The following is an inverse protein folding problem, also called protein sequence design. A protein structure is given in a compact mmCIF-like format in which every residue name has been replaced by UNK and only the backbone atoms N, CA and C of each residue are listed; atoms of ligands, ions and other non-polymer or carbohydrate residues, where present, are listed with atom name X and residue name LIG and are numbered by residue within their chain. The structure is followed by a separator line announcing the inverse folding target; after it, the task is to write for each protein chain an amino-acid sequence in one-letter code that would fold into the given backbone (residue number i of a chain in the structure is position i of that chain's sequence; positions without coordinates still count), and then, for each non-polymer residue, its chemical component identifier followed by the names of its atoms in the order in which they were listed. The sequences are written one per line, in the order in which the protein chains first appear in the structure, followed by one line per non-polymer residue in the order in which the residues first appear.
data_IF_246734546068
#
_entry.id   IF_246734546068
#
_cell.length_a   1.000
_cell.length_b   1.000
_cell.length_c   1.000
_cell.angle_alpha   90.00
_cell.angle_beta   90.00
_cell.angle_gamma   90.00
#
_symmetry.space_group_name_H-M   'P 1'
#
loop_
_entity.id
_entity.type
_entity.pdbx_description
1 polymer ?
#
# COMPACT_ATOMS: atom_id res chain seq x y z
N UNK A 1 24.02 -79.23 18.04
CA UNK A 1 23.49 -78.87 16.92
C UNK A 1 22.44 -77.64 17.14
N UNK A 2 22.91 -76.46 16.92
CA UNK A 2 21.86 -75.33 17.06
C UNK A 2 21.10 -75.10 15.72
N UNK A 3 20.05 -74.55 15.80
CA UNK A 3 18.86 -74.23 14.49
C UNK A 3 18.99 -72.85 14.31
N UNK A 4 19.38 -72.45 13.23
CA UNK A 4 19.34 -71.19 13.14
C UNK A 4 18.06 -70.69 12.54
N UNK A 5 17.31 -69.51 13.27
CA UNK A 5 16.21 -69.43 12.96
C UNK A 5 16.97 -67.99 11.89
N UNK A 6 16.23 -67.79 10.34
CA UNK A 6 16.45 -66.94 9.34
C UNK A 6 15.23 -65.51 9.55
N UNK A 7 15.33 -64.43 10.39
CA UNK A 7 14.56 -63.55 10.36
C UNK A 7 14.37 -63.25 8.76
N UNK A 8 12.91 -62.92 7.78
CA UNK A 8 12.82 -61.97 7.02
C UNK A 8 12.37 -60.56 7.32
N UNK A 9 13.49 -59.53 6.84
CA UNK A 9 12.98 -58.28 6.77
C UNK A 9 11.83 -58.35 5.64
N UNK A 10 10.72 -57.87 6.17
CA UNK A 10 9.96 -57.29 4.88
C UNK A 10 10.05 -55.77 5.02
N UNK A 11 10.62 -55.13 4.06
CA UNK A 11 10.95 -53.91 3.72
C UNK A 11 9.39 -53.91 3.30
N UNK A 12 8.66 -52.64 3.88
CA UNK A 12 7.31 -52.02 3.61
C UNK A 12 7.63 -50.70 2.68
N UNK A 13 7.34 -50.45 1.37
CA UNK A 13 7.22 -49.39 0.10
C UNK A 13 6.28 -48.38 0.86
N UNK A 14 6.48 -47.44 1.67
CA UNK A 14 5.44 -46.65 1.61
C UNK A 14 5.30 -45.67 0.22
N UNK A 15 4.01 -45.99 -0.50
CA UNK A 15 4.27 -44.84 -1.43
C UNK A 15 3.42 -43.71 -1.08
N UNK A 16 4.18 -42.71 -1.01
CA UNK A 16 3.37 -41.69 -0.74
C UNK A 16 2.56 -40.94 -2.31
N UNK A 17 1.35 -41.25 -2.14
CA UNK A 17 0.43 -40.56 -3.12
C UNK A 17 0.65 -38.93 -3.34
N UNK A 18 1.35 -38.44 -3.96
CA UNK A 18 1.38 -36.84 -3.99
C UNK A 18 -0.40 -36.30 -4.16
N UNK A 19 -0.86 -36.38 -3.16
CA UNK A 19 -2.30 -35.51 -3.21
C UNK A 19 -2.06 -34.67 -4.89
N UNK A 20 -2.48 -34.63 -6.13
CA UNK A 20 -3.16 -33.16 -6.58
C UNK A 20 -2.99 -31.81 -5.71
N UNK A 21 -2.48 -31.09 -6.15
CA UNK A 21 -2.22 -29.92 -5.64
C UNK A 21 -3.63 -29.32 -6.34
N UNK A 22 -4.82 -28.85 -5.06
CA UNK A 22 -5.92 -28.35 -6.13
C UNK A 22 -5.28 -27.10 -6.93
N UNK A 23 -5.36 -26.93 -8.05
CA UNK A 23 -5.16 -25.81 -9.29
C UNK A 23 -5.25 -24.73 -8.41
N UNK A 24 -4.76 -23.58 -8.50
CA UNK A 24 -5.15 -22.27 -7.73
C UNK A 24 -6.29 -22.05 -8.98
N UNK A 25 -7.26 -21.75 -8.38
CA UNK A 25 -8.26 -21.18 -9.17
C UNK A 25 -8.67 -19.53 -8.51
N UNK A 26 -7.98 -18.54 -9.47
CA UNK A 26 -8.25 -17.54 -9.46
C UNK A 26 -10.03 -17.28 -9.74
N UNK A 27 -10.36 -16.25 -8.83
CA UNK A 27 -11.64 -15.98 -8.83
C UNK A 27 -11.92 -15.32 -10.27
N UNK A 28 -13.18 -16.48 -10.86
CA UNK A 28 -13.74 -15.53 -12.25
C UNK A 28 -13.96 -14.46 -12.01
N UNK A 29 -13.27 -13.36 -13.24
CA UNK A 29 -13.60 -11.94 -13.58
C UNK A 29 -15.19 -11.82 -13.51
N UNK A 30 -15.66 -10.46 -13.12
CA UNK A 30 -16.71 -10.35 -13.05
C UNK A 30 -17.61 -9.74 -14.42
N UNK A 31 -18.67 -9.89 -14.43
CA UNK A 31 -19.50 -9.48 -15.78
C UNK A 31 -19.14 -7.83 -16.21
N UNK A 32 -19.50 -7.66 -16.82
CA UNK A 32 -19.43 -5.71 -17.18
C UNK A 32 -20.37 -5.47 -16.71
N UNK A 33 -21.27 -6.33 -16.17
CA UNK A 33 -23.03 -5.60 -15.50
C UNK A 33 -22.19 -5.73 -13.71
N UNK A 34 -22.14 -7.07 -13.56
CA UNK A 34 -21.38 -7.10 -12.03
C UNK A 34 -20.17 -6.21 -11.63
N UNK A 35 -19.31 -5.60 -12.74
CA UNK A 35 -18.29 -5.03 -12.27
C UNK A 35 -18.67 -3.06 -11.87
N UNK A 36 -19.98 -3.06 -13.20
CA UNK A 36 -20.49 -1.66 -13.34
C UNK A 36 -21.03 -1.32 -11.68
N UNK A 37 -22.18 -2.55 -11.81
CA UNK A 37 -22.74 -2.54 -10.48
C UNK A 37 -22.04 -2.27 -9.36
N UNK A 38 -21.09 -3.42 -8.78
CA UNK A 38 -20.30 -3.09 -7.92
C UNK A 38 -19.36 -1.91 -7.66
N UNK A 39 -18.99 -1.49 -9.01
CA UNK A 39 -17.97 0.04 -9.08
C UNK A 39 -19.22 1.30 -8.68
N UNK A 40 -20.61 1.00 -8.65
CA UNK A 40 -21.51 1.86 -8.38
C UNK A 40 -21.91 2.27 -6.96
N UNK A 41 -21.74 1.17 -6.52
CA UNK A 41 -22.23 0.66 -4.78
C UNK A 41 -21.20 1.06 -3.86
N UNK A 42 -20.00 1.24 -4.56
CA UNK A 42 -18.75 1.78 -3.86
C UNK A 42 -18.78 3.19 -3.85
N UNK A 43 -19.01 3.54 -4.75
CA UNK A 43 -18.93 5.53 -5.06
C UNK A 43 -20.53 5.38 -3.91
N UNK A 44 -21.42 4.95 -3.93
CA UNK A 44 -22.69 5.55 -3.21
C UNK A 44 -22.31 5.46 -1.95
N UNK A 45 -21.53 4.36 -2.05
CA UNK A 45 -20.94 4.48 -0.01
C UNK A 45 -19.96 4.77 0.13
N UNK A 46 -19.31 5.58 -0.74
CA UNK A 46 -18.15 6.19 -0.65
C UNK A 46 -16.60 5.24 0.39
N UNK A 47 -16.54 4.08 -0.33
CA UNK A 47 -15.98 3.19 -0.09
C UNK A 47 -14.84 2.91 -1.18
N UNK A 48 -13.49 2.35 -0.49
CA UNK A 48 -12.58 2.18 -1.53
C UNK A 48 -12.83 0.96 -2.69
N UNK A 49 -11.87 1.79 -3.57
CA UNK A 49 -11.19 2.45 -4.15
C UNK A 49 -11.67 3.63 -4.41
N UNK A 50 -12.87 4.20 -4.44
CA UNK A 50 -13.65 5.16 -4.84
C UNK A 50 -14.16 6.07 -3.87
N UNK A 51 -12.96 6.62 -2.87
CA UNK A 51 -13.12 6.96 -1.60
C UNK A 51 -13.39 8.65 -2.51
N UNK A 52 -14.32 9.85 -2.07
CA UNK A 52 -13.99 11.01 -2.40
C UNK A 52 -14.57 11.64 -3.85
N UNK A 53 -14.96 10.15 -4.36
CA UNK A 53 -15.30 10.21 -6.21
C UNK A 53 -17.06 10.22 -6.17
N UNK A 54 -17.70 11.25 -6.20
CA UNK A 54 -19.01 11.55 -6.84
C UNK A 54 -19.97 10.35 -7.11
N UNK A 55 -20.88 9.99 -6.68
CA UNK A 55 -21.81 9.09 -7.48
C UNK A 55 -22.00 9.28 -8.66
N UNK A 56 -22.53 10.63 -8.79
CA UNK A 56 -22.83 10.95 -10.23
C UNK A 56 -21.32 10.91 -11.35
N UNK A 57 -20.36 11.13 -10.73
CA UNK A 57 -19.14 11.13 -11.76
C UNK A 57 -18.80 8.95 -12.51
N UNK A 58 -19.41 8.37 -11.08
CA UNK A 58 -18.87 7.16 -11.21
C UNK A 58 -20.13 6.85 -12.33
N UNK A 59 -21.58 7.15 -12.20
CA UNK A 59 -22.29 6.90 -13.23
C UNK A 59 -22.10 7.70 -14.60
N UNK A 60 -21.71 8.90 -14.32
CA UNK A 60 -21.17 9.00 -16.04
C UNK A 60 -20.07 8.27 -16.70
N UNK A 61 -19.04 7.98 -16.07
CA UNK A 61 -17.91 7.41 -16.48
C UNK A 61 -18.74 5.42 -16.76
N UNK A 62 -19.24 5.07 -16.01
CA UNK A 62 -19.83 3.57 -16.08
C UNK A 62 -20.42 3.47 -17.28
N UNK A 63 -21.41 4.82 -17.67
CA UNK A 63 -22.41 4.46 -18.94
C UNK A 63 -21.90 4.16 -20.29
N UNK A 64 -20.49 4.52 -20.26
CA UNK A 64 -19.60 4.60 -21.23
C UNK A 64 -18.96 3.27 -21.71
N UNK A 65 -18.81 2.55 -20.41
CA UNK A 65 -17.84 1.15 -19.94
C UNK A 65 -18.93 -0.02 -20.74
N UNK A 66 -18.68 -0.78 -22.08
CA UNK A 66 -19.46 -1.68 -22.74
C UNK A 66 -18.96 -3.33 -22.35
N UNK A 67 -17.30 -3.26 -22.20
CA UNK A 67 -16.64 -4.42 -22.23
C UNK A 67 -15.21 -4.02 -21.36
N UNK A 68 -14.28 -5.28 -20.71
CA UNK A 68 -13.77 -5.65 -19.57
C UNK A 68 -12.75 -5.11 -20.03
N UNK A 69 -12.37 -4.36 -21.28
CA UNK A 69 -11.43 -3.85 -21.59
C UNK A 69 -10.83 -2.56 -20.66
N UNK A 70 -8.85 -2.96 -20.76
CA UNK A 70 -8.54 -2.09 -19.87
C UNK A 70 -8.58 -0.36 -20.27
N UNK A 71 -8.25 -0.54 -21.78
CA UNK A 71 -7.94 1.05 -21.99
C UNK A 71 -9.39 1.83 -22.22
N UNK A 72 -10.47 0.98 -22.69
CA UNK A 72 -12.00 1.76 -22.22
C UNK A 72 -12.49 1.96 -21.05
N UNK A 73 -11.81 1.21 -19.82
CA UNK A 73 -12.05 1.50 -18.95
C UNK A 73 -11.39 2.83 -18.33
N UNK A 74 -10.02 3.06 -18.78
CA UNK A 74 -9.38 3.90 -18.68
C UNK A 74 -9.36 5.53 -19.27
N UNK A 75 -9.92 5.13 -20.74
CA UNK A 75 -11.19 6.28 -21.03
C UNK A 75 -12.15 6.84 -20.79
N UNK A 76 -13.11 6.07 -20.17
CA UNK A 76 -14.06 6.48 -20.21
C UNK A 76 -13.77 7.44 -18.39
N UNK A 77 -12.88 6.98 -17.37
CA UNK A 77 -12.88 7.58 -16.37
C UNK A 77 -11.93 8.60 -16.30
N UNK A 78 -11.57 9.11 -17.40
CA UNK A 78 -10.30 10.12 -17.86
C UNK A 78 -10.95 10.95 -18.30
N UNK A 79 -12.17 10.73 -19.46
CA UNK A 79 -13.15 11.44 -19.63
C UNK A 79 -13.70 12.25 -18.87
N UNK A 80 -14.37 11.78 -17.73
CA UNK A 80 -14.92 12.53 -16.43
C UNK A 80 -13.36 13.07 -15.75
N UNK A 81 -12.93 12.77 -15.78
CA UNK A 81 -11.47 13.44 -15.12
C UNK A 81 -10.70 15.06 -15.83
N UNK A 82 -10.38 14.99 -16.70
CA UNK A 82 -10.65 15.97 -17.49
C UNK A 82 -11.61 17.09 -17.81
N UNK A 83 -12.87 16.66 -17.44
CA UNK A 83 -13.93 18.09 -17.67
C UNK A 83 -12.75 18.77 -16.07
N UNK A 84 -13.42 18.27 -14.76
CA UNK A 84 -12.51 18.97 -13.54
C UNK A 84 -11.13 19.64 -14.05
N UNK A 85 -9.63 18.88 -14.69
CA UNK A 85 -8.63 19.53 -14.77
C UNK A 85 -9.22 20.72 -15.66
N UNK A 86 -9.99 20.83 -16.76
CA UNK A 86 -10.10 21.93 -17.32
C UNK A 86 -10.68 23.14 -16.54
N UNK A 87 -11.73 22.72 -16.03
CA UNK A 87 -12.44 23.37 -15.19
C UNK A 87 -11.51 24.61 -13.76
N UNK A 88 -10.67 23.75 -13.65
CA UNK A 88 -9.78 23.68 -12.32
C UNK A 88 -8.75 25.07 -13.16
N UNK A 89 -8.24 24.42 -14.68
CA UNK A 89 -7.19 25.67 -15.16
C UNK A 89 -7.51 26.89 -15.28
N UNK A 90 -9.01 26.55 -15.75
CA UNK A 90 -9.83 27.51 -15.92
C UNK A 90 -10.33 28.75 -14.71
N UNK A 91 -10.32 28.12 -13.39
CA UNK A 91 -10.49 28.72 -11.96
C UNK A 91 -9.17 29.04 -11.58
N UNK A 92 -7.84 28.58 -11.91
CA UNK A 92 -6.57 28.84 -11.55
C UNK A 92 -6.23 29.93 -12.29
N UNK A 93 -6.64 30.32 -13.43
CA UNK A 93 -6.44 31.60 -14.47
C UNK A 93 -6.73 32.70 -13.99
N UNK A 94 -8.75 32.45 -13.20
CA UNK A 94 -9.07 33.31 -12.78
C UNK A 94 -9.05 34.05 -11.38
N UNK A 95 -7.74 33.03 -10.32
CA UNK A 95 -7.55 33.21 -9.02
C UNK A 95 -8.31 32.89 -8.14
N UNK A 96 -9.59 32.19 -8.78
CA UNK A 96 -10.09 30.94 -7.77
C UNK A 96 -9.42 29.57 -7.09
N UNK A 97 -8.89 30.01 -5.84
CA UNK A 97 -7.29 29.11 -6.21
C UNK A 97 -8.13 28.05 -5.00
N UNK A 98 -9.37 28.00 -4.57
CA UNK A 98 -9.84 26.93 -3.58
C UNK A 98 -10.91 26.58 -5.09
N UNK A 99 -11.36 26.93 -5.87
CA UNK A 99 -11.82 26.32 -6.81
C UNK A 99 -10.83 25.30 -7.63
N UNK A 100 -9.96 25.86 -7.86
CA UNK A 100 -8.94 25.37 -8.94
C UNK A 100 -8.53 24.01 -7.84
N UNK A 101 -8.18 23.79 -6.81
CA UNK A 101 -7.63 23.41 -5.91
C UNK A 101 -8.73 21.81 -5.88
N UNK A 102 -9.97 22.25 -5.36
CA UNK A 102 -10.78 21.31 -5.53
C UNK A 102 -11.30 20.54 -6.80
N UNK A 103 -11.05 21.49 -8.23
CA UNK A 103 -10.97 20.68 -9.18
C UNK A 103 -10.06 19.90 -9.81
N UNK A 104 -8.74 19.98 -9.57
CA UNK A 104 -7.14 19.35 -9.46
C UNK A 104 -7.71 18.00 -8.67
N UNK A 105 -7.98 17.86 -7.44
CA UNK A 105 -7.93 16.85 -6.25
C UNK A 105 -9.09 16.21 -6.78
N UNK A 106 -10.12 16.73 -7.86
CA UNK A 106 -11.00 15.50 -7.84
C UNK A 106 -10.34 14.88 -9.73
N UNK A 107 -9.85 15.49 -10.29
CA UNK A 107 -9.50 15.42 -11.85
C UNK A 107 -8.31 14.00 -11.18
N UNK A 108 -7.48 14.62 -10.39
CA UNK A 108 -6.45 13.36 -9.99
C UNK A 108 -7.29 11.89 -9.21
N UNK A 109 -8.09 12.27 -8.73
CA UNK A 109 -8.89 11.11 -7.99
C UNK A 109 -9.56 10.02 -9.45
N UNK A 110 -9.93 10.81 -9.97
CA UNK A 110 -10.67 10.09 -11.23
C UNK A 110 -9.70 9.38 -12.17
N UNK A 111 -8.37 10.13 -12.46
CA UNK A 111 -7.43 9.95 -13.38
C UNK A 111 -6.61 8.40 -12.47
N UNK A 112 -6.58 8.54 -11.17
CA UNK A 112 -5.70 7.68 -10.24
C UNK A 112 -7.20 6.27 -10.41
N UNK A 113 -8.13 6.41 -10.32
CA UNK A 113 -8.89 5.69 -10.47
C UNK A 113 -9.22 4.54 -11.89
N UNK A 114 -8.63 5.63 -13.09
CA UNK A 114 -8.60 5.35 -14.39
C UNK A 114 -7.57 4.12 -14.49
N UNK A 115 -6.57 4.54 -13.80
CA UNK A 115 -5.44 3.49 -13.91
C UNK A 115 -5.49 1.96 -13.17
N UNK A 116 -6.44 2.26 -12.06
CA UNK A 116 -6.69 1.36 -10.80
C UNK A 116 -6.06 0.10 -11.55
N UNK A 117 -5.82 -0.94 -10.61
CA UNK A 117 -5.27 -0.70 -9.43
C UNK A 117 -3.60 -0.93 -9.59
N UNK A 118 -3.43 -1.42 -11.24
CA UNK A 118 -2.21 -1.01 -12.03
C UNK A 118 -2.10 -0.67 -12.95
N UNK A 119 -1.24 0.48 -14.02
CA UNK A 119 -0.99 0.74 -14.82
C UNK A 119 -0.67 -0.38 -16.28
N UNK A 120 -1.18 -1.00 -16.37
CA UNK A 120 -1.21 -2.97 -17.00
C UNK A 120 -1.36 -2.43 -18.37
N UNK A 121 -2.11 -1.48 -18.86
CA UNK A 121 -2.55 -1.10 -20.33
C UNK A 121 -2.32 0.35 -21.19
N UNK A 122 -2.21 0.38 -22.09
CA UNK A 122 -1.15 2.14 -22.88
C UNK A 122 -2.47 2.66 -22.45
N UNK A 123 -3.54 2.76 -22.09
CA UNK A 123 -4.32 3.68 -21.50
C UNK A 123 -4.40 4.06 -20.01
N UNK A 124 -4.32 3.08 -19.43
CA UNK A 124 -3.76 2.85 -17.71
C UNK A 124 -2.76 3.73 -17.35
N UNK A 125 -1.61 3.21 -18.37
CA UNK A 125 -0.19 4.34 -18.60
C UNK A 125 -0.44 5.51 -18.50
N UNK A 126 -1.33 5.85 -19.47
CA UNK A 126 -1.64 7.42 -19.87
C UNK A 126 -2.53 8.12 -18.92
N UNK A 127 -3.60 7.57 -18.36
CA UNK A 127 -3.76 7.90 -16.61
C UNK A 127 -3.32 7.91 -16.31
N UNK A 128 -2.26 7.10 -15.92
CA UNK A 128 -1.57 7.20 -14.79
C UNK A 128 -0.48 8.67 -14.72
N UNK A 129 0.20 9.04 -16.19
CA UNK A 129 0.61 9.74 -16.47
C UNK A 129 -0.20 11.60 -15.57
N UNK A 130 -1.49 11.09 -16.25
CA UNK A 130 -2.27 12.67 -16.47
C UNK A 130 -2.69 12.68 -14.50
N UNK A 131 -2.86 11.78 -13.88
CA UNK A 131 -3.02 11.54 -12.68
C UNK A 131 -1.16 12.22 -11.48
N UNK A 132 -0.86 12.04 -12.07
CA UNK A 132 0.82 12.45 -11.53
C UNK A 132 0.38 13.96 -11.90
N UNK A 133 0.24 14.84 -13.17
CA UNK A 133 0.33 15.96 -13.39
C UNK A 133 -0.85 16.57 -13.02
N UNK A 134 -1.73 16.20 -12.83
CA UNK A 134 -2.95 17.18 -12.15
C UNK A 134 -2.91 16.70 -10.47
N UNK A 135 -2.79 15.80 -9.64
CA UNK A 135 -1.88 15.76 -8.53
C UNK A 135 -0.47 17.22 -8.51
N UNK A 136 -0.03 17.28 -9.38
CA UNK A 136 1.50 18.18 -9.08
C UNK A 136 0.44 19.58 -9.08
N UNK A 137 -0.61 19.95 -10.16
CA UNK A 137 -1.06 21.11 -9.44
C UNK A 137 -1.91 21.14 -8.48
N UNK A 138 -2.24 20.14 -7.93
CA UNK A 138 -3.47 20.20 -6.40
C UNK A 138 -1.86 20.33 -5.45
N UNK A 139 -1.08 19.75 -5.52
CA UNK A 139 -0.23 19.73 -4.95
C UNK A 139 0.46 21.22 -4.23
N UNK A 140 0.58 21.65 -5.30
CA UNK A 140 1.55 22.86 -5.50
C UNK A 140 0.52 24.13 -4.36
N UNK A 141 -0.92 23.88 -4.99
CA UNK A 141 -2.07 24.52 -3.91
C UNK A 141 -2.02 24.36 -2.40
N UNK A 142 -1.68 23.37 -1.88
CA UNK A 142 -1.62 23.31 -0.40
C UNK A 142 -1.02 24.70 0.23
N UNK A 143 -1.62 24.60 1.65
CA UNK A 143 -0.51 25.23 2.37
C UNK A 143 -0.40 24.14 4.06
N UNK A 144 1.00 24.07 4.18
CA UNK A 144 2.41 24.25 3.18
C UNK A 144 2.16 23.60 2.05
N UNK A 145 2.67 24.11 1.02
CA UNK A 145 2.88 23.22 -0.06
C UNK A 145 4.01 21.61 -0.15
N UNK A 146 3.97 20.41 -0.50
CA UNK A 146 4.56 20.34 -0.65
C UNK A 146 6.12 19.86 -1.46
N UNK A 147 7.06 19.37 -1.50
CA UNK A 147 8.25 19.19 -2.56
C UNK A 147 8.24 18.21 -3.25
N UNK A 148 8.45 18.06 -4.70
CA UNK A 148 8.90 16.62 -5.12
C UNK A 148 10.55 16.37 -4.59
N UNK A 149 10.41 15.53 -4.11
CA UNK A 149 12.21 15.21 -3.98
C UNK A 149 12.50 14.50 -5.25
N UNK A 150 13.85 14.66 -5.60
CA UNK A 150 14.06 13.53 -6.23
C UNK A 150 15.86 12.71 -6.02
N UNK A 151 15.66 11.62 -5.64
CA UNK A 151 17.33 11.28 -4.74
C UNK A 151 17.96 10.50 -5.57
N UNK A 152 18.69 10.13 -5.86
CA UNK A 152 19.65 9.49 -7.00
C UNK A 152 20.13 8.30 -6.39
N UNK A 153 19.38 7.22 -7.03
CA UNK A 153 19.89 5.97 -6.53
C UNK A 153 19.94 4.93 -7.35
N UNK A 154 21.58 4.00 -7.58
CA UNK A 154 21.58 2.54 -8.53
C UNK A 154 21.60 3.37 -9.89
N UNK A 155 21.83 4.62 -10.36
CA UNK A 155 21.41 4.67 -11.66
C UNK A 155 20.23 5.10 -12.02
N UNK A 156 19.15 5.19 -10.89
CA UNK A 156 18.09 5.82 -11.30
C UNK A 156 17.34 6.83 -9.60
N UNK A 157 16.24 6.85 -9.73
CA UNK A 157 15.81 8.22 -8.85
C UNK A 157 14.45 7.29 -7.68
N UNK A 158 15.22 7.84 -6.72
CA UNK A 158 13.62 7.48 -5.73
C UNK A 158 13.33 8.56 -5.71
N UNK A 159 11.58 8.83 -6.41
CA UNK A 159 10.67 10.13 -6.51
C UNK A 159 10.05 9.44 -5.17
N UNK A 160 9.59 11.06 -4.60
CA UNK A 160 8.52 11.32 -3.14
C UNK A 160 8.35 12.62 -3.12
N UNK A 161 7.16 12.69 -2.31
CA UNK A 161 6.75 14.09 -1.67
C UNK A 161 7.17 14.44 -0.50
N UNK A 162 8.13 14.77 0.22
CA UNK A 162 8.03 15.55 1.00
C UNK A 162 7.64 17.04 1.44
N UNK A 163 6.58 17.18 2.74
CA UNK A 163 5.57 18.15 3.16
C UNK A 163 6.12 18.34 4.39
N UNK A 164 6.52 19.69 4.77
CA UNK A 164 7.16 20.44 5.97
C UNK A 164 5.68 20.99 6.75
N UNK A 165 5.75 20.90 8.12
CA UNK A 165 4.87 21.49 8.53
C UNK A 165 5.29 23.43 8.89
N UNK A 166 4.11 24.01 8.94
CA UNK A 166 4.04 25.48 9.20
C UNK A 166 4.72 25.69 10.41
N UNK A 167 6.66 26.62 10.26
CA UNK A 167 7.27 26.76 11.05
C UNK A 167 8.33 25.64 11.23
N UNK A 168 8.75 24.81 10.66
CA UNK A 168 9.78 23.94 10.51
C UNK A 168 10.91 24.18 9.79
N UNK A 169 11.53 24.72 10.18
CA UNK A 169 13.21 25.08 10.12
C UNK A 169 14.43 24.57 11.00
N UNK A 170 15.59 24.69 10.05
CA UNK A 170 16.46 24.41 11.06
C UNK A 170 16.96 24.87 12.51
N UNK A 171 16.62 25.76 12.79
CA UNK A 171 15.85 26.21 14.57
C UNK A 171 15.49 25.30 15.31
N UNK A 172 14.12 24.59 14.58
CA UNK A 172 13.39 23.91 14.86
C UNK A 172 12.72 22.43 14.08
N UNK A 173 13.38 21.78 13.89
CA UNK A 173 13.71 21.02 13.28
C UNK A 173 12.42 19.87 13.68
N UNK A 174 11.47 19.31 12.76
CA UNK A 174 10.06 18.65 12.76
C UNK A 174 10.66 17.11 13.07
N UNK A 175 9.89 16.77 13.89
CA UNK A 175 9.43 15.06 13.55
C UNK A 175 9.22 14.45 12.25
N UNK A 176 9.57 13.09 12.10
CA UNK A 176 9.05 13.12 10.42
C UNK A 176 8.32 11.08 10.64
N UNK A 177 7.24 11.46 9.43
CA UNK A 177 6.39 9.99 9.03
C UNK A 177 6.82 9.97 7.77
N UNK A 178 7.77 8.89 7.74
CA UNK A 178 7.84 7.84 6.77
C UNK A 178 6.98 7.17 5.89
N UNK A 179 5.57 7.72 4.84
CA UNK A 179 5.14 6.70 4.58
C UNK A 179 4.54 6.07 3.03
N UNK A 180 4.64 4.79 3.56
CA UNK A 180 5.04 4.03 1.99
C UNK A 180 3.38 3.55 1.09
N UNK A 181 3.32 3.43 0.14
CA UNK A 181 1.90 3.20 -0.20
C UNK A 181 1.83 2.06 -0.69
N UNK A 182 0.53 1.81 -1.24
CA UNK A 182 0.20 0.58 -0.93
C UNK A 182 0.70 -0.27 -2.57
N UNK A 183 -0.18 -1.72 -2.45
CA UNK A 183 -0.56 -2.15 -3.55
C UNK A 183 -0.94 -1.41 -5.32
N UNK A 184 -2.44 -1.26 -4.53
CA UNK A 184 -2.45 0.11 -5.33
C UNK A 184 -3.31 1.28 -5.48
N UNK A 185 -2.45 2.16 -4.02
CA UNK A 185 -2.38 3.36 -4.46
C UNK A 185 -0.99 3.70 -4.53
N UNK A 186 -0.93 5.06 -4.18
CA UNK A 186 0.26 5.82 -4.73
C UNK A 186 0.95 6.52 -3.46
N UNK A 187 1.95 7.28 -3.50
CA UNK A 187 2.70 8.21 -2.96
C UNK A 187 1.93 9.68 -2.55
N UNK A 188 0.99 9.63 -3.67
CA UNK A 188 0.00 10.93 -3.64
C UNK A 188 -1.10 10.84 -3.35
N UNK A 189 -1.78 9.74 -2.76
CA UNK A 189 -2.33 9.15 -1.48
C UNK A 189 -2.52 9.18 -0.22
N UNK A 190 -1.01 9.38 0.13
CA UNK A 190 -0.22 10.10 1.39
C UNK A 190 -0.41 10.93 1.40
N UNK A 191 -0.16 11.84 0.35
CA UNK A 191 -0.11 13.41 0.47
C UNK A 191 -1.35 13.79 0.92
N UNK A 192 -2.41 13.27 0.06
CA UNK A 192 -3.75 13.84 0.21
C UNK A 192 -4.04 13.50 1.47
N UNK A 193 -3.61 12.47 2.24
CA UNK A 193 -3.88 12.05 3.63
C UNK A 193 -3.11 12.73 4.62
N UNK A 194 -1.85 13.33 4.24
CA UNK A 194 -0.73 14.28 5.44
C UNK A 194 -1.28 15.15 6.23
N UNK A 195 -2.22 15.27 6.10
CA UNK A 195 -3.28 16.79 6.52
C UNK A 195 -3.12 16.76 7.89
N UNK A 196 -3.36 15.67 8.43
CA UNK A 196 -3.34 15.66 9.78
C UNK A 196 -1.89 15.56 10.72
N UNK A 197 -1.19 15.03 9.99
CA UNK A 197 -0.04 15.29 10.46
C UNK A 197 0.87 16.43 10.64
N UNK A 198 0.61 17.15 9.80
CA UNK A 198 1.00 18.48 9.21
C UNK A 198 0.21 19.89 10.79
N UNK A 199 -1.22 19.58 10.72
CA UNK A 199 -1.34 20.07 11.77
C UNK A 199 -0.71 19.79 12.82
N UNK A 200 -0.43 18.98 13.49
CA UNK A 200 0.65 18.48 14.85
C UNK A 200 1.66 18.46 14.00
N UNK A 201 2.54 19.58 13.34
CA UNK A 201 3.82 19.49 13.47
C UNK A 201 4.63 18.97 12.75
N UNK A 202 4.40 17.51 12.48
CA UNK A 202 5.05 16.13 12.01
C UNK A 202 4.88 16.48 10.06
N UNK A 203 6.31 16.30 10.06
CA UNK A 203 7.14 16.76 8.69
C UNK A 203 6.57 14.61 7.89
N UNK A 204 5.90 14.79 6.95
CA UNK A 204 5.44 13.82 6.18
C UNK A 204 6.78 13.30 4.56
N UNK A 205 7.20 12.32 4.51
CA UNK A 205 7.85 11.89 3.32
C UNK A 205 7.26 11.01 3.01
N UNK A 206 6.19 10.84 1.88
CA UNK A 206 6.07 9.92 0.77
C UNK A 206 6.71 9.21 -0.22
N UNK A 207 6.22 7.85 -0.27
CA UNK A 207 7.17 6.46 -1.05
C UNK A 207 6.27 6.01 -1.65
N UNK A 208 6.66 5.34 -3.29
CA UNK A 208 5.45 4.57 -3.51
C UNK A 208 6.78 2.96 -3.28
N UNK A 209 5.88 1.95 -2.70
CA UNK A 209 6.31 0.87 -2.21
C UNK A 209 7.56 0.17 -3.77
N UNK A 210 8.27 -0.74 -3.22
CA UNK A 210 8.79 -1.52 -4.56
C UNK A 210 8.08 -2.10 -5.70
N UNK A 211 8.29 -2.23 -6.70
CA UNK A 211 7.08 -2.66 -7.51
C UNK A 211 6.32 -1.94 -8.13
N UNK A 212 5.49 -0.31 -7.52
CA UNK A 212 4.32 0.21 -8.01
C UNK A 212 4.88 1.65 -8.32
N UNK A 213 4.18 2.48 -8.90
CA UNK A 213 4.33 4.01 -9.01
C UNK A 213 5.44 4.13 -9.61
N UNK A 214 6.39 5.19 -9.13
CA UNK A 214 7.57 5.83 -9.41
C UNK A 214 8.79 5.07 -8.84
N UNK A 215 8.25 3.83 -7.92
CA UNK A 215 9.35 3.30 -7.27
C UNK A 215 10.66 2.49 -8.20
N UNK A 216 11.99 2.28 -8.01
CA UNK A 216 12.78 1.74 -9.04
C UNK A 216 13.14 0.96 -9.64
N UNK A 217 12.82 0.12 -8.08
CA UNK A 217 12.79 -1.22 -8.21
C UNK A 217 11.08 -1.91 -8.03
N UNK A 218 11.78 -3.30 -8.66
CA UNK A 218 10.99 -4.13 -7.96
C UNK A 218 10.61 -4.93 -6.80
N UNK A 219 9.80 -5.49 -6.27
CA UNK A 219 9.43 -5.93 -5.02
C UNK A 219 10.05 -6.81 -4.77
N UNK A 220 11.73 -6.94 -4.04
CA UNK A 220 12.54 -8.20 -3.64
C UNK A 220 13.56 -8.21 -2.53
N UNK A 221 13.54 -9.44 -1.92
CA UNK A 221 14.26 -9.00 -0.77
C UNK A 221 15.65 -8.35 -0.88
N UNK A 222 15.93 -7.32 -0.35
CA UNK A 222 16.80 -6.25 -0.25
C UNK A 222 16.32 -4.83 -1.05
N UNK A 223 15.58 -4.78 -1.52
CA UNK A 223 14.31 -3.51 -2.02
C UNK A 223 14.01 -2.67 -1.07
N UNK A 224 14.29 -2.86 -0.25
CA UNK A 224 14.13 -2.22 1.34
C UNK A 224 15.31 -0.89 1.42
N UNK A 225 16.37 -1.33 0.91
CA UNK A 225 17.65 -0.43 0.98
C UNK A 225 17.30 0.96 -0.01
N UNK A 226 16.05 1.16 -0.83
CA UNK A 226 15.60 2.23 -0.97
C UNK A 226 15.17 3.51 -0.02
N UNK A 227 14.62 2.43 1.04
CA UNK A 227 14.33 3.28 2.19
C UNK A 227 15.15 3.59 2.72
N UNK A 228 16.05 2.79 3.34
CA UNK A 228 17.44 3.45 3.53
C UNK A 228 18.21 4.36 3.36
N UNK A 229 18.07 4.56 1.92
CA UNK A 229 18.87 5.66 1.13
C UNK A 229 17.95 7.15 1.02
N UNK A 230 16.65 6.73 1.42
CA UNK A 230 15.87 8.06 1.70
C UNK A 230 16.04 8.42 3.35
N UNK A 231 16.04 7.31 4.13
CA UNK A 231 16.25 8.03 5.24
C UNK A 231 17.80 8.81 5.53
N UNK A 232 18.83 8.20 4.45
CA UNK A 232 19.74 9.07 4.48
C UNK A 232 19.69 10.89 3.97
N UNK A 233 19.05 10.56 3.03
CA UNK A 233 18.19 11.94 2.65
C UNK A 233 17.60 13.03 3.79
N UNK A 234 16.53 12.29 4.35
CA UNK A 234 16.15 13.16 5.66
C UNK A 234 17.20 13.15 6.74
N UNK A 235 18.16 12.80 6.86
CA UNK A 235 19.36 13.05 7.83
C UNK A 235 20.30 13.93 7.16
N UNK A 236 20.02 14.82 5.85
CA UNK A 236 20.58 15.67 5.15
C UNK A 236 19.80 16.95 5.67
N UNK A 237 18.53 17.00 5.89
CA UNK A 237 18.02 17.54 6.22
C UNK A 237 17.66 18.98 7.51
N UNK A 238 18.41 19.82 7.62
CA UNK A 238 18.09 20.72 8.60
C UNK A 238 16.84 21.02 9.37
N UNK A 239 15.64 20.66 8.75
CA UNK A 239 14.70 21.11 8.96
C UNK A 239 13.80 19.90 9.83
N UNK A 240 14.20 18.66 9.20
CA UNK A 240 13.95 17.79 9.76
C UNK A 240 14.75 17.11 11.16
N UNK A 241 14.08 16.80 11.97
CA UNK A 241 15.01 15.85 13.43
C UNK A 241 15.01 14.64 12.69
N UNK A 242 16.06 13.68 12.47
CA UNK A 242 15.88 12.48 12.16
C UNK A 242 16.28 11.73 12.73
N UNK A 243 16.69 12.34 14.43
CA UNK A 243 16.27 11.17 15.34
C UNK A 243 15.09 10.51 15.83
N UNK A 244 13.49 11.74 15.19
CA UNK A 244 12.77 11.60 15.78
C UNK A 244 11.77 11.06 14.46
N UNK A 245 12.13 9.90 13.90
CA UNK A 245 11.40 9.63 12.48
C UNK A 245 10.61 7.89 12.71
N UNK A 246 9.18 8.30 12.53
CA UNK A 246 8.22 6.89 12.35
C UNK A 246 8.21 6.11 10.98
N UNK A 247 7.87 5.02 10.66
CA UNK A 247 7.14 4.13 9.36
C UNK A 247 6.06 3.67 9.45
N UNK A 248 5.40 4.42 8.42
CA UNK A 248 3.84 3.77 8.39
C UNK A 248 3.64 3.25 7.09
N UNK A 249 2.80 1.80 7.04
CA UNK A 249 2.56 0.97 6.50
C UNK A 249 1.20 0.31 6.37
N UNK A 250 0.46 0.15 5.01
CA UNK A 250 -0.74 -0.31 5.05
C UNK A 250 -0.70 -1.13 4.11
N UNK A 251 -1.28 -2.15 3.99
CA UNK A 251 -1.77 -3.32 3.39
C UNK A 251 -0.37 -3.87 2.93
N UNK A 252 -0.15 -3.95 1.96
CA UNK A 252 1.12 -4.27 1.27
C UNK A 252 2.74 -3.98 1.76
N UNK A 253 2.46 -2.64 1.88
CA UNK A 253 3.69 -1.68 2.52
C UNK A 253 3.95 -2.04 4.17
N UNK A 254 3.12 -2.40 4.73
CA UNK A 254 2.51 -2.83 6.28
C UNK A 254 4.17 -3.75 5.98
N UNK A 255 4.20 -4.54 5.01
CA UNK A 255 5.72 -5.66 4.76
C UNK A 255 7.00 -4.86 5.19
N UNK A 256 7.09 -3.67 4.60
CA UNK A 256 8.47 -2.39 4.48
C UNK A 256 8.25 -1.88 5.48
N UNK A 257 7.22 -1.15 5.87
CA UNK A 257 7.14 -0.80 7.68
C UNK A 257 7.75 -1.92 8.79
N UNK A 258 7.42 -3.36 8.55
CA UNK A 258 7.92 -4.22 9.59
C UNK A 258 8.92 -4.79 9.52
N UNK A 259 9.66 -5.19 7.98
CA UNK A 259 11.36 -5.19 7.85
C UNK A 259 12.26 -3.92 8.25
N UNK A 260 11.94 -2.38 7.85
CA UNK A 260 12.57 -1.63 8.04
C UNK A 260 12.55 -0.89 9.77
N UNK A 261 11.49 -1.51 10.28
CA UNK A 261 11.38 -1.65 12.20
C UNK A 261 12.99 -2.35 12.44
N UNK A 262 13.02 -3.58 11.67
CA UNK A 262 13.70 -4.76 12.28
C UNK A 262 15.64 -3.76 11.86
N UNK A 263 15.68 -3.86 10.00
CA UNK A 263 16.42 -3.39 9.38
C UNK A 263 17.13 -2.32 9.61
N UNK A 264 16.36 -1.14 9.85
CA UNK A 264 16.70 0.15 10.31
C UNK A 264 16.33 0.82 11.91
N UNK A 265 16.11 0.09 12.80
CA UNK A 265 15.88 -0.04 14.16
C UNK A 265 16.62 1.06 14.59
N UNK A 266 17.85 1.46 14.83
CA UNK A 266 18.39 2.86 15.30
C UNK A 266 18.50 4.15 14.86
N UNK A 267 17.52 3.92 13.83
CA UNK A 267 17.13 5.39 13.15
C UNK A 267 15.96 5.94 13.51
N UNK A 268 14.80 4.36 13.72
CA UNK A 268 13.61 4.85 13.83
C UNK A 268 12.95 5.27 15.11
N UNK A 269 11.80 5.62 15.16
CA UNK A 269 11.35 5.45 16.54
C UNK A 269 9.89 4.78 16.85
N UNK A 270 9.70 4.54 15.72
CA UNK A 270 8.85 3.40 15.43
C UNK A 270 8.67 2.85 14.00
N UNK A 271 7.60 1.77 14.17
CA UNK A 271 6.58 1.54 13.15
C UNK A 271 4.89 1.08 13.01
N UNK A 272 4.52 1.58 12.13
CA UNK A 272 3.08 0.98 11.78
C UNK A 272 3.15 0.16 11.00
N UNK A 273 2.83 -0.96 11.20
CA UNK A 273 2.14 -2.43 10.32
C UNK A 273 0.67 -2.37 10.25
N UNK A 274 0.14 -1.97 9.12
CA UNK A 274 -1.20 -1.85 9.35
C UNK A 274 -1.97 -2.64 8.30
N UNK A 275 -1.86 -4.47 8.81
CA UNK A 275 -2.58 -5.61 7.11
C UNK A 275 -1.44 -5.69 6.54
N UNK A 276 -0.23 -5.71 7.18
CA UNK A 276 1.31 -5.99 6.97
C UNK A 276 1.27 -7.44 6.36
N UNK A 277 1.39 -7.75 5.35
CA UNK A 277 2.29 -9.52 5.43
C UNK A 277 3.68 -9.56 5.70
N UNK A 278 3.52 -10.59 6.54
CA UNK A 278 4.72 -10.98 7.09
C UNK A 278 5.42 -12.46 6.74
N UNK A 279 4.44 -13.67 6.96
CA UNK A 279 5.68 -14.69 5.90
C UNK A 279 3.85 -15.64 5.89
N UNK A 280 2.94 -15.78 6.28
CA UNK A 280 1.49 -16.80 5.49
C UNK A 280 1.02 -16.23 4.55
N UNK A 281 0.92 -14.75 4.44
CA UNK A 281 0.55 -13.94 3.31
C UNK A 281 1.14 -14.66 2.01
N UNK A 282 3.07 -14.67 2.25
CA UNK A 282 3.19 -15.58 1.28
C UNK A 282 3.60 -16.56 0.61
N UNK A 283 3.04 -17.51 1.22
CA UNK A 283 2.65 -19.51 0.80
C UNK A 283 1.56 -19.80 -0.21
N UNK A 284 1.93 -20.29 -0.78
CA UNK A 284 1.23 -20.52 -2.07
C UNK A 284 -0.43 -21.09 -1.37
N UNK A 285 -0.31 -21.42 -0.67
CA UNK A 285 -1.82 -22.05 -0.09
C UNK A 285 -2.43 -20.40 0.06
N UNK A 286 -1.98 -19.34 0.61
CA UNK A 286 -2.69 -18.30 1.25
C UNK A 286 -2.65 -17.36 -0.12
N UNK A 287 -1.92 -17.12 -0.75
CA UNK A 287 -2.20 -16.62 -2.02
C UNK A 287 -3.47 -17.13 -3.09
N UNK A 288 -3.17 -18.51 -3.10
CA UNK A 288 -4.60 -19.46 -4.02
C UNK A 288 -5.50 -18.96 -3.41
N UNK A 289 -5.57 -18.69 -2.11
CA UNK A 289 -6.90 -18.57 -1.31
C UNK A 289 -7.51 -16.87 -1.25
N UNK A 290 -6.36 -16.01 -1.32
CA UNK A 290 -6.84 -14.49 -1.35
C UNK A 290 -7.37 -14.19 -3.16
N UNK A 291 -6.40 -15.05 -3.65
CA UNK A 291 -6.65 -14.57 -5.41
C UNK A 291 -8.38 -15.34 -5.91
N UNK A 292 -9.27 -15.87 -5.27
CA UNK A 292 -10.29 -16.38 -4.96
C UNK A 292 -11.31 -15.56 -4.64
N UNK A 293 -10.79 -14.67 -3.95
CA UNK A 293 -12.05 -13.59 -3.51
C UNK A 293 -12.33 -12.57 -4.21
N UNK A 294 -13.08 -12.33 -4.41
CA UNK A 294 -13.63 -11.12 -4.83
C UNK A 294 -13.90 -9.96 -4.20
N UNK A 295 -12.64 -9.49 -3.36
CA UNK A 295 -12.86 -8.46 -2.72
C UNK A 295 -12.29 -6.89 -3.40
N UNK A 296 -11.17 -7.18 -4.08
CA UNK A 296 -10.87 -6.34 -5.97
C UNK A 296 -11.88 -5.97 -7.13
N UNK A 297 -12.25 -4.79 -7.21
CA UNK A 297 -13.21 -5.07 -8.51
C UNK A 297 -12.47 -5.74 -9.74
N UNK A 298 -11.96 -5.97 -10.00
CA UNK A 298 -10.44 -6.69 -11.27
C UNK A 298 -8.96 -6.20 -11.07
N UNK A 299 -8.43 -6.78 -11.81
CA UNK A 299 -6.72 -7.38 -11.84
C UNK A 299 -6.00 -7.52 -10.60
N UNK A 300 -6.78 -8.14 -9.14
CA UNK A 300 -6.01 -8.26 -8.32
C UNK A 300 -4.55 -9.24 -8.82
N UNK A 301 -4.50 -10.48 -9.18
CA UNK A 301 -3.55 -10.96 -9.65
C UNK A 301 -2.57 -10.41 -11.01
N UNK A 302 -2.67 -9.25 -12.09
CA UNK A 302 -1.47 -8.50 -12.62
C UNK A 302 -1.28 -7.42 -11.40
N UNK A 303 -2.09 -7.32 -10.57
CA UNK A 303 -1.13 -5.90 -9.61
C UNK A 303 -0.33 -6.87 -8.65
N UNK A 304 -0.48 -7.75 -7.93
CA UNK A 304 0.53 -8.44 -7.28
C UNK A 304 1.49 -8.71 -8.28
N UNK A 305 1.28 -9.56 -9.36
CA UNK A 305 2.37 -10.21 -10.23
C UNK A 305 3.47 -9.01 -10.33
N UNK A 306 2.71 -7.81 -10.71
CA UNK A 306 3.62 -6.99 -11.47
C UNK A 306 4.55 -6.02 -10.35
N UNK A 307 4.00 -6.04 -9.01
CA UNK A 307 5.33 -5.77 -7.82
C UNK A 307 6.64 -6.74 -7.95
N UNK A 308 6.36 -8.22 -8.55
CA UNK A 308 7.58 -8.82 -8.79
C UNK A 308 8.34 -8.79 -9.70
N UNK A 309 7.44 -8.37 -10.76
CA UNK A 309 7.87 -8.39 -12.66
C UNK A 309 7.50 -9.85 -12.70
N UNK A 310 6.94 -10.37 -12.50
CA UNK A 310 6.61 -11.79 -12.80
C UNK A 310 5.32 -11.89 -13.67
N UNK A 311 4.96 -12.75 -14.72
CA UNK A 311 3.74 -12.72 -15.58
C UNK A 311 2.67 -14.34 -15.38
N UNK A 312 3.46 -14.83 -14.63
CA UNK A 312 2.31 -16.29 -14.53
C UNK A 312 2.04 -16.42 -12.95
N UNK A 313 0.70 -17.02 -12.82
CA UNK A 313 0.61 -17.36 -11.72
C UNK A 313 1.67 -18.44 -11.12
N UNK A 314 2.40 -19.28 -11.71
CA UNK A 314 3.00 -20.10 -11.53
C UNK A 314 4.56 -19.76 -10.34
N UNK A 315 4.84 -18.76 -11.67
CA UNK A 315 6.02 -17.54 -11.20
C UNK A 315 6.20 -16.64 -9.61
N UNK A 316 4.63 -16.77 -10.11
CA UNK A 316 3.91 -15.53 -8.85
C UNK A 316 3.70 -16.76 -7.40
N UNK A 317 3.34 -17.62 -7.76
CA UNK A 317 3.42 -18.33 -6.45
C UNK A 317 5.11 -19.30 -5.93
N UNK A 318 5.73 -19.60 -7.37
CA UNK A 318 6.87 -19.91 -6.83
C UNK A 318 7.73 -18.46 -6.18
N UNK A 319 7.86 -17.29 -6.67
CA UNK A 319 8.21 -15.97 -5.93
C UNK A 319 7.73 -15.82 -4.34
N UNK A 320 7.04 -15.87 -4.67
CA UNK A 320 6.21 -15.11 -2.91
C UNK A 320 6.88 -15.29 -1.68
N UNK A 321 7.32 -16.87 -1.33
CA UNK A 321 7.61 -17.45 -0.05
C UNK A 321 9.56 -16.81 0.03
N UNK A 322 10.26 -16.05 -0.96
CA UNK A 322 11.44 -15.69 -0.88
C UNK A 322 11.44 -14.44 0.28
N UNK A 323 9.60 -13.56 -0.29
CA UNK A 323 9.46 -12.44 0.75
C UNK A 323 9.16 -12.59 1.96
N UNK A 324 9.19 -14.15 2.99
CA UNK A 324 8.65 -13.91 3.86
C UNK A 324 9.54 -13.39 4.43
N UNK A 325 9.14 -12.76 6.06
CA UNK A 325 10.57 -11.82 7.04
C UNK A 325 11.07 -13.27 7.57
N UNK A 326 10.46 -14.64 7.94
CA UNK A 326 10.42 -15.71 8.76
C UNK A 326 11.85 -16.46 7.58
N UNK A 327 11.07 -16.34 6.23
CA UNK A 327 12.63 -17.15 5.76
C UNK A 327 13.60 -16.48 5.74
N UNK A 328 13.65 -14.90 5.91
CA UNK A 328 14.87 -13.92 5.51
C UNK A 328 15.57 -14.35 7.20
N UNK A 329 14.75 -15.08 8.37
CA UNK A 329 15.35 -15.12 9.34
C UNK A 329 15.49 -13.82 10.36
N UNK A 330 14.43 -12.40 9.81
CA UNK A 330 14.17 -11.22 10.31
C UNK A 330 13.36 -11.37 11.56
N UNK A 331 12.28 -12.04 11.77
CA UNK A 331 11.40 -11.56 12.77
C UNK A 331 11.59 -11.82 14.17
N UNK A 332 13.14 -12.53 14.48
CA UNK A 332 13.64 -12.77 15.72
C UNK A 332 14.39 -11.83 16.07
N UNK A 333 15.02 -11.35 15.09
CA UNK A 333 15.50 -10.35 15.21
C UNK A 333 15.53 -8.94 16.56
N UNK A 334 16.33 -7.94 17.22
CA UNK A 334 15.54 -6.73 17.57
C UNK A 334 15.21 -5.99 16.81
N UNK A 335 14.49 -5.53 17.07
CA UNK A 335 13.38 -4.22 16.64
C UNK A 335 13.06 -2.59 16.89
N UNK A 336 12.51 -1.52 16.03
CA UNK A 336 12.01 -0.79 16.98
C UNK A 336 11.01 -0.63 17.33
N UNK A 337 9.91 -0.24 18.26
CA UNK A 337 8.88 -0.47 18.78
C UNK A 337 7.71 -0.36 17.16
N UNK A 338 6.56 -1.44 17.32
CA UNK A 338 5.92 -1.73 15.99
C UNK A 338 4.32 -1.76 16.94
N UNK A 339 3.77 -0.82 15.94
CA UNK A 339 2.30 -0.80 16.16
C UNK A 339 1.42 -2.03 15.40
N UNK A 340 0.94 -3.09 15.51
CA UNK A 340 0.45 -4.07 14.58
C UNK A 340 -1.22 -3.90 14.57
N UNK A 341 -1.42 -3.36 13.44
CA UNK A 341 -2.87 -3.34 13.10
C UNK A 341 -3.74 -3.95 12.45
N UNK A 342 -4.84 -4.89 12.69
CA UNK A 342 -5.72 -5.47 11.60
C UNK A 342 -7.02 -6.12 12.08
N UNK A 343 -7.57 -6.53 11.07
CA UNK A 343 -9.00 -7.01 11.20
C UNK A 343 -8.71 -8.78 11.43
N UNK A 344 -9.95 -9.77 12.39
CA UNK A 344 -9.94 -10.88 12.50
C UNK A 344 -10.36 -11.48 11.27
N UNK A 345 -10.83 -11.06 10.34
CA UNK A 345 -11.78 -11.38 9.34
C UNK A 345 -10.98 -10.92 7.64
N UNK A 346 -9.44 -10.80 7.74
CA UNK A 346 -8.87 -10.31 6.74
C UNK A 346 -8.41 -11.29 6.20
N UNK A 347 -9.36 -11.28 4.60
CA UNK A 347 -9.34 -12.01 3.20
C UNK A 347 -7.99 -11.81 2.77
N UNK A 348 -7.24 -10.47 2.90
CA UNK A 348 -6.03 -10.23 1.90
C UNK A 348 -5.13 -11.16 2.51
N UNK A 349 -4.93 -10.72 4.07
CA UNK A 349 -3.42 -10.79 4.79
C UNK A 349 -3.78 -11.46 5.97
N UNK A 350 -3.60 -12.63 6.06
CA UNK A 350 -4.45 -13.41 7.36
C UNK A 350 -3.76 -12.90 8.49
N UNK A 351 -4.38 -13.11 9.47
CA UNK A 351 -4.32 -12.60 10.76
C UNK A 351 -2.72 -13.40 11.76
N UNK A 352 -3.02 -14.24 11.03
CA UNK A 352 -2.08 -15.13 11.55
C UNK A 352 -0.36 -13.92 11.16
N UNK A 353 -0.53 -13.89 10.37
CA UNK A 353 0.52 -12.57 9.97
C UNK A 353 1.11 -11.60 11.07
N UNK A 354 -0.13 -10.80 11.71
CA UNK A 354 -0.23 -10.49 12.64
C UNK A 354 0.68 -11.02 14.40
N UNK A 355 0.01 -12.28 14.00
CA UNK A 355 0.42 -13.03 15.53
C UNK A 355 1.64 -13.67 15.59
N UNK A 356 2.19 -14.38 14.37
CA UNK A 356 3.08 -14.54 14.12
C UNK A 356 4.49 -13.37 14.69
N UNK A 357 3.96 -11.73 14.29
CA UNK A 357 5.15 -10.82 14.28
C UNK A 357 4.86 -10.47 15.76
N UNK A 358 3.53 -10.27 16.39
CA UNK A 358 3.51 -10.00 17.70
C UNK A 358 4.40 -10.76 18.85
N UNK A 359 3.95 -12.03 18.61
CA UNK A 359 5.09 -13.39 19.25
C UNK A 359 6.47 -13.57 18.53
N UNK A 360 7.34 -12.95 17.97
CA UNK A 360 8.45 -12.92 17.94
C UNK A 360 9.41 -11.26 17.82
N UNK A 361 10.58 -11.56 18.56
CA UNK A 361 11.60 -10.76 18.66
C UNK A 361 11.27 -9.85 19.62
N UNK A 362 11.42 -8.59 19.28
CA UNK A 362 11.20 -7.18 20.48
C UNK A 362 9.54 -7.50 20.88
N UNK A 363 9.12 -6.75 21.95
CA UNK A 363 8.01 -6.22 22.56
C UNK A 363 7.36 -5.34 21.38
N UNK A 364 6.29 -5.80 21.28
CA UNK A 364 5.17 -5.06 20.14
C UNK A 364 3.47 -4.68 20.34
N UNK A 365 3.16 -3.58 20.50
CA UNK A 365 1.64 -3.05 20.33
C UNK A 365 0.80 -3.60 19.59
N UNK A 366 -0.42 -4.56 19.67
CA UNK A 366 -1.44 -4.74 18.68
C UNK A 366 -2.63 -4.22 18.38
N UNK A 367 -3.05 -4.03 18.12
CA UNK A 367 -4.92 -3.43 17.35
C UNK A 367 -5.62 -4.16 16.54
N UNK A 368 -6.26 -5.22 17.67
CA UNK A 368 -7.01 -6.31 16.27
C UNK A 368 -8.55 -6.15 16.52
N UNK A 369 -9.05 -5.41 15.19
CA UNK A 369 -10.72 -5.47 15.32
C UNK A 369 -11.28 -6.40 15.41
N UNK A 370 -11.67 -7.06 16.02
CA UNK A 370 -12.76 -8.53 15.68
C UNK A 370 -13.76 -8.89 15.05
N UNK A 371 -14.39 -7.69 14.30
CA UNK A 371 -15.15 -7.14 13.26
C UNK A 371 -14.62 -6.98 12.15
N UNK A 372 -13.26 -6.36 11.98
CA UNK A 372 -12.62 -6.17 10.97
C UNK A 372 -12.40 -7.05 10.14
N UNK A 373 -12.54 -6.33 8.78
CA UNK A 373 -11.78 -7.01 7.42
C UNK A 373 -10.51 -6.72 7.57
N UNK A 374 -9.61 -6.51 6.27
CA UNK A 374 -8.62 -5.95 5.77
C UNK A 374 -8.04 -4.57 6.25
N UNK A 375 -7.17 -4.56 6.81
CA UNK A 375 -6.59 -3.44 7.75
C UNK A 375 -7.11 -3.03 8.80
N UNK A 376 -8.21 -3.77 9.35
CA UNK A 376 -9.01 -3.82 10.82
C UNK A 376 -9.79 -2.89 10.41
N UNK A 377 -11.01 -2.55 9.07
CA UNK A 377 -11.51 -1.64 8.19
C UNK A 377 -13.11 -2.64 9.12
N UNK A 378 -13.85 -1.98 9.68
CA UNK A 378 -15.48 -2.85 9.29
C UNK A 378 -16.14 -0.92 9.59
N UNK A 379 -17.87 -1.64 9.70
CA UNK A 379 -18.65 -0.18 10.00
C UNK A 379 -18.41 0.47 10.56
N UNK A 380 -17.95 0.02 11.92
CA UNK A 380 -17.77 1.05 13.08
C UNK A 380 -16.41 1.38 13.01
N UNK A 381 -15.73 1.10 12.51
CA UNK A 381 -14.13 1.17 12.73
C UNK A 381 -13.85 1.62 10.73
N UNK A 382 -14.08 2.69 10.46
CA UNK A 382 -13.67 3.21 8.69
C UNK A 382 -12.37 3.61 9.15
N UNK A 383 -11.01 3.63 8.00
CA UNK A 383 -9.72 3.98 7.92
C UNK A 383 -9.68 5.16 8.80
N UNK A 384 -10.56 6.23 8.26
CA UNK A 384 -10.50 7.48 8.75
C UNK A 384 -10.51 7.48 10.51
N UNK A 385 -11.43 6.58 11.27
CA UNK A 385 -11.60 6.49 12.41
C UNK A 385 -10.46 5.15 13.25
N UNK A 386 -9.63 4.68 12.49
CA UNK A 386 -8.75 3.86 13.19
C UNK A 386 -7.30 4.51 12.97
N UNK A 387 -7.01 5.61 11.73
CA UNK A 387 -6.25 5.90 11.65
C UNK A 387 -6.15 7.48 12.92
N UNK A 388 -7.32 8.01 13.52
CA UNK A 388 -7.29 8.81 14.21
C UNK A 388 -7.23 8.51 15.96
N UNK A 389 -8.00 7.24 16.57
CA UNK A 389 -7.82 6.68 17.41
C UNK A 389 -7.09 5.54 17.61
N UNK A 390 -6.45 5.34 16.74
CA UNK A 390 -5.20 4.19 17.19
C UNK A 390 -4.10 4.59 16.46
N UNK A 391 -4.07 5.09 15.25
CA UNK A 391 -2.42 4.88 14.57
C UNK A 391 -1.84 6.29 14.92
N UNK A 392 -2.70 7.97 14.94
CA UNK A 392 -2.00 8.66 14.82
C UNK A 392 -1.66 8.61 16.41
N UNK A 393 -2.43 8.89 17.44
CA UNK A 393 -1.85 8.68 18.57
C UNK A 393 -0.69 8.16 19.20
N UNK A 394 -0.83 6.83 18.55
CA UNK A 394 0.83 6.34 18.67
C UNK A 394 1.78 6.88 17.74
N UNK A 395 1.58 7.28 17.23
CA UNK A 395 2.54 8.14 16.18
C UNK A 395 3.40 8.96 17.19
N UNK A 396 2.29 9.80 17.34
CA UNK A 396 2.43 11.35 18.10
C UNK A 396 3.23 10.65 19.61
N UNK A 397 2.75 9.70 20.16
CA UNK A 397 3.36 9.56 21.51
C UNK A 397 4.89 8.81 21.36
N UNK A 398 5.11 8.17 19.87
CA UNK A 398 6.89 7.28 19.55
C UNK A 398 7.59 8.71 18.85
N UNK A 399 6.79 9.69 18.27
CA UNK A 399 7.44 11.20 18.34
C UNK A 399 7.78 11.99 19.45
N UNK A 400 6.91 11.28 20.55
CA UNK A 400 7.54 12.35 21.48
C UNK A 400 6.29 13.77 21.75
N UNK A 401 5.63 13.31 21.19
CA UNK A 401 4.76 15.10 20.87
C UNK A 401 3.58 14.13 22.02
N UNK A 402 3.08 15.45 22.72
CA UNK A 402 1.77 15.08 23.68
C UNK A 402 0.96 14.90 23.00
N UNK A 403 -0.53 14.23 23.73
CA UNK A 403 -1.66 13.97 22.99
C UNK A 403 -2.27 14.84 22.62
#
# INVERSE_FOLDING_TARGET
MPIARRAALAAAFAVFVLAPFARAQIAPPRTVEELKAETQARADRNAYPLIGIKPADARAALAEIKTLDRDEWAAAWSRVAARYETDAKAAEAAGRIDEAKAGYLMAWRLYSFARWPTPNSPGKQTAYAQALEAFAHYARLLDPAPTLVRIPFEGKEIVGWLRLPKGGHAGAPAPLVLTISALDSRKEDNVERSEAFIRRGIATFSLDMPGTGQAPFKGDIGSERMFSRALDYVATRPEIDAKRVVVQGVSWSGYWSAKLAIVERERLRGAVVQGGPIHYYFQPEWQTKALGTREYLFDLFPARASVYGVATLDEFLAYGPRMSLKAQALIDNPSAPMLLVNGEHDSQVPIADLDLMLHAGSAKEAWVNPAGAHTGRSADWPDGKIFAKVVAPWIARQLGLGE
#
